data_IF_202063840439
#
_entry.id   IF_202063840439
#
_cell.length_a   1.000
_cell.length_b   1.000
_cell.length_c   1.000
_cell.angle_alpha   90.00
_cell.angle_beta   90.00
_cell.angle_gamma   90.00
#
_symmetry.space_group_name_H-M   'P 1'
#
loop_
_entity.id
_entity.type
_entity.pdbx_description
1 polymer ?
#
# COMPACT_ATOMS: atom_id res chain seq x y z
N UNK A 1 13.98 9.71 1.63
CA UNK A 1 13.39 9.06 2.92
C UNK A 1 14.01 10.67 4.13
N UNK A 2 13.18 11.32 4.37
CA UNK A 2 12.97 11.97 5.54
C UNK A 2 12.46 10.91 6.91
N UNK A 3 13.45 10.47 7.70
CA UNK A 3 13.04 9.94 9.19
C UNK A 3 11.63 10.43 9.28
N UNK A 4 10.36 9.09 8.98
CA UNK A 4 9.51 9.42 9.57
C UNK A 4 8.94 10.31 10.84
N UNK A 5 10.04 9.80 12.13
CA UNK A 5 10.02 10.30 12.93
C UNK A 5 10.73 11.71 13.49
N UNK A 6 10.27 12.64 14.30
CA UNK A 6 10.52 13.58 14.81
C UNK A 6 10.07 13.31 16.18
N UNK A 7 10.91 12.98 17.00
CA UNK A 7 10.48 12.65 18.86
C UNK A 7 10.47 14.29 19.22
N UNK A 8 9.30 14.48 19.79
CA UNK A 8 8.96 14.93 20.99
C UNK A 8 8.72 14.80 22.38
N UNK A 9 8.68 15.65 23.38
CA UNK A 9 8.75 15.30 24.39
C UNK A 9 6.83 14.62 24.98
N UNK A 10 6.21 14.96 24.38
CA UNK A 10 5.18 14.52 23.90
C UNK A 10 4.12 13.18 22.90
N UNK A 11 5.15 12.78 22.24
CA UNK A 11 4.83 11.96 21.06
C UNK A 11 5.63 10.64 21.23
N UNK A 12 4.98 9.93 21.87
CA UNK A 12 5.82 8.58 22.12
C UNK A 12 6.66 7.79 20.65
N UNK A 13 7.51 7.07 21.00
CA UNK A 13 8.63 6.46 20.00
C UNK A 13 7.39 5.45 19.13
N UNK A 14 7.59 5.64 17.99
CA UNK A 14 6.72 4.21 17.26
C UNK A 14 6.95 3.09 17.65
N UNK A 15 5.93 2.11 18.00
CA UNK A 15 6.21 0.99 18.66
C UNK A 15 5.29 -0.03 17.61
N UNK A 16 6.62 -0.95 17.34
CA UNK A 16 6.09 -2.45 16.47
C UNK A 16 6.08 -3.80 17.00
N UNK A 17 5.26 -4.63 17.44
CA UNK A 17 5.08 -5.05 18.38
C UNK A 17 5.07 -6.52 18.12
N UNK A 18 5.54 -7.70 18.31
CA UNK A 18 4.64 -9.28 17.63
C UNK A 18 4.53 -10.34 18.77
N UNK A 19 2.69 -10.58 17.88
CA UNK A 19 2.25 -11.87 18.96
C UNK A 19 2.58 -13.13 18.44
N UNK A 20 3.22 -14.08 19.32
CA UNK A 20 3.24 -15.34 18.46
C UNK A 20 1.86 -16.38 18.58
N UNK A 21 0.50 -15.53 18.10
CA UNK A 21 -0.31 -16.06 17.98
C UNK A 21 -1.09 -15.62 16.73
N UNK A 22 -2.22 -16.16 16.72
CA UNK A 22 -3.44 -15.97 15.29
C UNK A 22 -4.17 -14.50 15.97
N UNK A 23 -4.86 -13.26 15.27
CA UNK A 23 -5.54 -12.51 16.13
C UNK A 23 -7.21 -13.03 15.69
N UNK A 24 -8.28 -13.21 16.71
CA UNK A 24 -9.03 -13.47 16.30
C UNK A 24 -10.20 -12.84 15.59
N UNK A 25 -9.34 -12.22 14.35
CA UNK A 25 -10.50 -10.90 13.59
C UNK A 25 -9.42 -11.84 12.10
N UNK A 26 -9.04 -12.76 12.31
CA UNK A 26 -8.49 -12.99 10.99
C UNK A 26 -7.31 -12.23 10.11
N UNK A 27 -6.53 -11.65 10.98
CA UNK A 27 -5.60 -10.53 10.67
C UNK A 27 -4.38 -11.16 10.89
N UNK A 28 -3.19 -10.16 10.11
CA UNK A 28 -2.24 -10.68 9.90
C UNK A 28 -1.22 -9.78 10.80
N UNK A 29 -1.96 -8.15 10.62
CA UNK A 29 -1.25 -7.02 11.66
C UNK A 29 -2.47 -5.66 11.65
N UNK A 30 -2.36 -5.05 12.00
CA UNK A 30 -3.28 -3.82 12.60
C UNK A 30 -1.77 -2.63 12.75
N UNK A 31 -2.23 -1.31 12.54
CA UNK A 31 -2.17 -0.20 12.95
C UNK A 31 -3.34 0.88 13.59
N UNK A 32 -2.49 0.68 14.73
CA UNK A 32 -3.64 2.31 15.40
C UNK A 32 -2.55 3.32 15.67
N UNK A 33 -2.72 4.18 14.65
CA UNK A 33 -1.41 4.99 14.58
C UNK A 33 -1.50 6.43 15.90
N UNK A 34 -2.88 6.08 16.45
CA UNK A 34 -3.16 7.15 17.65
C UNK A 34 -3.18 6.87 18.62
N UNK A 35 -2.71 5.36 19.16
CA UNK A 35 -2.65 4.58 20.35
C UNK A 35 -1.27 4.88 21.27
N UNK A 36 -1.80 5.65 22.52
CA UNK A 36 -0.84 6.34 23.18
C UNK A 36 -0.68 5.36 24.34
N UNK A 37 -1.59 4.24 24.05
CA UNK A 37 -0.89 3.05 25.68
C UNK A 37 0.55 2.67 25.78
N UNK A 38 1.25 2.77 26.20
CA UNK A 38 2.37 2.28 27.03
C UNK A 38 2.36 0.86 26.65
N UNK A 39 1.88 0.18 27.06
CA UNK A 39 1.43 -1.39 26.78
C UNK A 39 1.32 -2.20 25.29
N UNK A 40 0.78 -1.27 24.35
CA UNK A 40 -0.03 -1.77 23.23
C UNK A 40 1.04 -1.33 22.74
N UNK A 41 1.08 -1.71 21.82
CA UNK A 41 1.90 -1.40 19.85
C UNK A 41 1.05 -0.63 19.55
N UNK A 42 1.43 0.71 18.40
CA UNK A 42 1.02 1.43 17.80
C UNK A 42 0.55 0.09 16.39
N UNK A 43 1.73 -0.50 15.87
CA UNK A 43 1.37 -1.75 15.00
C UNK A 43 1.46 -2.90 15.59
N UNK A 44 1.06 -3.97 15.41
CA UNK A 44 0.80 -5.43 16.05
C UNK A 44 0.95 -5.99 14.76
N UNK A 45 1.85 -6.93 14.72
CA UNK A 45 2.18 -8.16 13.60
C UNK A 45 1.68 -9.50 14.17
N UNK A 46 1.06 -10.16 13.55
CA UNK A 46 0.83 -11.83 14.13
C UNK A 46 1.51 -12.47 13.67
N UNK A 47 1.47 -13.70 14.59
CA UNK A 47 2.35 -14.85 13.82
C UNK A 47 1.80 -15.73 13.22
N UNK A 48 0.70 -15.36 13.26
CA UNK A 48 0.01 -17.02 12.33
C UNK A 48 -1.25 -15.70 11.61
N UNK A 49 -1.36 -16.23 10.75
CA UNK A 49 -2.42 -16.12 9.57
C UNK A 49 -3.49 -16.17 10.15
N UNK A 50 -5.11 -15.65 9.70
CA UNK A 50 -5.91 -15.60 9.57
C UNK A 50 -6.78 -16.85 9.62
N UNK A 51 -6.11 -18.10 8.86
CA UNK A 51 -6.33 -19.53 8.85
C UNK A 51 -5.52 -20.47 10.37
N UNK A 52 -5.10 -19.31 11.30
CA UNK A 52 -3.73 -20.44 11.81
C UNK A 52 -3.13 -21.14 11.56
N UNK A 53 -2.73 -20.61 10.73
CA UNK A 53 -1.28 -21.06 10.19
C UNK A 53 0.11 -20.03 10.40
N UNK A 54 1.22 -20.52 10.51
CA UNK A 54 1.92 -19.83 10.80
C UNK A 54 2.79 -18.89 9.41
N UNK A 55 2.66 -17.78 9.41
CA UNK A 55 3.40 -16.92 8.71
C UNK A 55 5.27 -16.89 8.41
N UNK A 56 5.23 -17.18 6.99
CA UNK A 56 6.66 -17.08 6.45
C UNK A 56 7.16 -15.35 6.85
N UNK A 57 8.25 -15.11 7.01
CA UNK A 57 9.11 -14.07 7.70
C UNK A 57 8.95 -13.07 6.15
N UNK A 58 8.96 -13.83 5.41
CA UNK A 58 8.39 -12.70 4.01
C UNK A 58 7.07 -12.08 4.47
N UNK A 59 6.06 -12.79 4.64
CA UNK A 59 4.80 -12.10 4.51
C UNK A 59 5.33 -11.34 6.47
N UNK A 60 5.99 -11.60 7.17
CA UNK A 60 5.64 -10.69 8.60
C UNK A 60 6.32 -10.04 8.13
N UNK A 61 7.28 -9.63 6.86
CA UNK A 61 8.22 -8.36 6.78
C UNK A 61 7.24 -7.87 5.71
N UNK A 62 6.17 -7.98 4.86
CA UNK A 62 5.76 -6.76 3.99
C UNK A 62 4.77 -6.93 4.90
N UNK A 63 4.01 -7.32 5.50
CA UNK A 63 2.66 -6.93 6.35
C UNK A 63 3.55 -5.94 7.32
N UNK A 64 4.42 -6.10 7.92
CA UNK A 64 5.03 -5.28 8.90
C UNK A 64 5.70 -3.56 7.83
N UNK A 65 5.83 -3.85 6.87
CA UNK A 65 5.44 -2.65 5.88
C UNK A 65 4.34 -1.81 5.52
N UNK A 66 3.27 -2.87 5.31
CA UNK A 66 2.15 -2.53 5.28
C UNK A 66 1.57 -2.02 6.35
N UNK A 67 1.62 -2.26 7.90
CA UNK A 67 1.33 -1.40 8.66
C UNK A 67 1.91 -0.23 9.00
N UNK A 68 3.26 -0.24 8.90
CA UNK A 68 4.27 0.99 8.82
C UNK A 68 4.05 2.14 8.27
N UNK A 69 3.64 1.85 7.17
CA UNK A 69 2.85 2.75 6.05
C UNK A 69 1.57 3.30 6.27
N UNK A 70 0.69 2.45 7.09
CA UNK A 70 -0.24 3.30 7.42
C UNK A 70 -0.22 4.53 8.62
N UNK A 71 1.09 3.74 9.09
CA UNK A 71 1.45 5.16 10.32
C UNK A 71 2.12 6.37 9.99
N UNK A 72 2.97 6.27 9.19
CA UNK A 72 3.69 6.65 8.02
C UNK A 72 2.71 7.84 7.63
N UNK A 73 1.74 7.36 6.42
CA UNK A 73 0.50 8.36 5.89
C UNK A 73 -0.18 9.47 6.90
N UNK A 74 -0.57 8.21 8.46
CA UNK A 74 -1.16 9.01 9.30
C UNK A 74 -0.20 10.49 9.98
N UNK A 75 0.91 10.08 9.63
CA UNK A 75 1.94 11.19 10.63
C UNK A 75 2.02 12.55 9.55
N UNK A 76 2.22 12.06 8.32
CA UNK A 76 1.77 12.80 6.96
C UNK A 76 1.31 13.81 7.33
N UNK A 77 -0.59 13.46 6.97
CA UNK A 77 -1.42 13.84 6.69
C UNK A 77 -2.08 14.57 8.12
N UNK A 78 -2.10 13.79 8.99
CA UNK A 78 -2.26 14.38 10.59
C UNK A 78 -3.78 13.55 10.64
N UNK A 79 -4.11 13.39 11.84
CA UNK A 79 -4.87 12.37 12.48
C UNK A 79 -6.39 13.00 11.90
N UNK A 80 -7.03 14.06 11.72
CA UNK A 80 -8.07 14.06 11.40
C UNK A 80 -8.73 13.88 10.14
N UNK A 81 -7.10 14.35 9.02
CA UNK A 81 -7.27 13.99 7.85
C UNK A 81 -7.48 12.82 7.28
N UNK A 82 -6.43 12.09 8.00
CA UNK A 82 -6.00 10.47 7.83
C UNK A 82 -7.48 9.75 8.49
N UNK A 83 -8.17 10.26 9.59
CA UNK A 83 -9.44 9.35 9.62
C UNK A 83 -10.84 9.94 8.48
N UNK A 84 -10.56 11.18 7.95
CA UNK A 84 -11.81 10.98 7.02
C UNK A 84 -11.50 10.35 5.63
N UNK A 85 -10.50 9.85 5.58
CA UNK A 85 -10.09 9.08 4.69
C UNK A 85 -10.19 7.66 4.63
N UNK A 86 -9.82 6.75 6.08
CA UNK A 86 -9.75 5.92 6.53
C UNK A 86 -11.11 5.13 6.85
N UNK A 87 -12.19 6.12 7.19
CA UNK A 87 -13.51 5.32 7.50
C UNK A 87 -14.47 5.67 6.09
N UNK A 88 -13.85 6.19 5.09
CA UNK A 88 -15.08 6.54 4.06
C UNK A 88 -14.68 4.79 3.27
N UNK A 89 -15.55 4.40 2.54
CA UNK A 89 -14.50 2.84 1.50
C UNK A 89 -14.51 3.86 0.25
N UNK A 90 -15.08 4.72 -0.33
CA UNK A 90 -14.58 5.19 -1.37
C UNK A 90 -13.05 6.01 -1.59
N UNK A 91 -12.67 6.34 -0.26
CA UNK A 91 -11.58 7.05 -0.14
C UNK A 91 -10.31 5.97 0.46
N UNK A 92 -10.67 5.18 1.35
CA UNK A 92 -9.99 3.90 2.05
C UNK A 92 -8.93 3.38 0.66
N UNK A 93 -9.44 3.16 -0.27
CA UNK A 93 -8.62 2.42 -1.07
C UNK A 93 -7.15 3.28 -1.21
N UNK A 94 -7.14 4.87 -0.94
CA UNK A 94 -5.84 5.41 -0.56
C UNK A 94 -4.92 4.82 -0.16
N UNK A 95 -4.98 4.95 1.46
CA UNK A 95 -3.46 4.19 1.92
C UNK A 95 -3.89 3.07 2.19
N UNK A 96 -5.03 2.08 1.52
CA UNK A 96 -4.57 1.33 1.73
C UNK A 96 -3.92 0.35 0.49
N UNK A 97 -4.13 0.80 -0.44
CA UNK A 97 -3.37 0.19 -1.95
C UNK A 97 -1.56 1.22 -1.68
N UNK A 98 -1.79 2.29 -0.62
CA UNK A 98 0.00 3.20 -0.84
C UNK A 98 0.45 1.87 -0.06
N UNK A 99 -0.22 1.68 0.98
CA UNK A 99 -0.01 0.30 1.58
C UNK A 99 0.72 -0.81 1.07
N UNK A 100 0.06 -1.08 0.52
CA UNK A 100 0.05 -2.41 -0.52
C UNK A 100 1.53 -2.47 -1.80
N UNK A 101 1.86 -0.97 -2.09
CA UNK A 101 2.68 -0.63 -3.13
C UNK A 101 4.64 -0.63 -1.93
N UNK A 102 3.74 0.48 -0.86
CA UNK A 102 5.30 -0.29 -0.20
C UNK A 102 5.69 -1.07 0.57
N UNK A 103 5.11 -2.25 1.06
CA UNK A 103 4.66 -3.27 0.97
C UNK A 103 5.57 -4.35 0.18
N UNK A 104 5.38 -4.30 -1.40
CA UNK A 104 5.67 -4.99 -2.13
C UNK A 104 6.74 -4.43 -2.48
N UNK A 105 6.91 -2.79 -2.69
CA UNK A 105 8.39 -3.01 -3.25
C UNK A 105 9.01 -2.86 -1.86
N UNK A 106 8.68 -2.55 -0.57
CA UNK A 106 10.07 -2.97 0.34
C UNK A 106 10.52 -4.40 0.66
N UNK A 107 9.86 -5.09 0.29
CA UNK A 107 9.78 -6.91 0.75
C UNK A 107 10.95 -6.98 -0.71
N UNK A 108 10.04 -6.48 -1.70
CA UNK A 108 11.43 -6.59 -3.15
C UNK A 108 12.48 -5.99 -3.17
N UNK A 109 13.06 -5.13 -2.60
CA UNK A 109 14.34 -4.54 -1.99
C UNK A 109 14.83 -5.59 -1.09
N UNK A 110 14.50 -5.69 0.20
CA UNK A 110 14.95 -6.47 0.93
C UNK A 110 15.32 -8.07 0.56
N UNK A 111 14.46 -8.76 -0.47
CA UNK A 111 15.03 -10.39 -0.79
C UNK A 111 15.62 -9.83 -2.39
N UNK A 112 15.43 -8.93 -3.16
CA UNK A 112 16.55 -8.87 -4.03
C UNK A 112 18.23 -9.58 -3.42
N UNK A 113 19.03 -9.37 -2.64
CA UNK A 113 20.01 -9.81 -2.35
C UNK A 113 19.98 -11.73 -2.89
N UNK A 114 19.09 -11.68 -2.85
CA UNK A 114 18.54 -13.80 -2.78
C UNK A 114 18.45 -13.77 -4.42
N UNK A 115 18.47 -13.15 -4.92
CA UNK A 115 18.43 -12.77 -6.42
C UNK A 115 16.92 -13.29 -7.11
N UNK A 116 16.93 -13.41 -8.82
CA UNK A 116 15.65 -14.11 -9.31
C UNK A 116 15.02 -14.68 -8.49
N UNK A 117 15.22 -15.72 -8.00
CA UNK A 117 14.23 -16.70 -7.89
C UNK A 117 13.37 -16.10 -6.15
N UNK A 118 13.76 -15.22 -5.48
CA UNK A 118 13.11 -14.65 -4.63
C UNK A 118 12.44 -13.75 -4.87
N UNK A 119 13.08 -12.90 -6.36
CA UNK A 119 12.28 -11.89 -6.88
C UNK A 119 10.97 -12.57 -7.62
N UNK A 120 10.99 -13.40 -8.05
CA UNK A 120 9.47 -13.96 -8.93
C UNK A 120 8.46 -14.44 -7.83
N UNK A 121 9.38 -14.90 -6.56
CA UNK A 121 8.16 -15.24 -5.42
C UNK A 121 7.52 -14.20 -5.03
N UNK A 122 8.42 -13.04 -4.58
CA UNK A 122 7.54 -12.14 -3.89
C UNK A 122 6.66 -11.10 -4.80
N UNK A 123 6.73 -10.83 -5.97
CA UNK A 123 6.36 -10.29 -7.61
C UNK A 123 4.63 -11.17 -7.48
N UNK A 124 5.21 -12.94 -7.18
CA UNK A 124 3.77 -13.76 -7.32
C UNK A 124 3.14 -13.10 -6.29
N UNK A 125 3.39 -12.76 -4.89
CA UNK A 125 2.66 -12.54 -4.30
C UNK A 125 2.42 -11.26 -3.11
N UNK A 126 2.96 -10.68 -4.12
CA UNK A 126 2.74 -8.95 -3.72
C UNK A 126 2.48 -8.08 -4.41
N UNK A 127 3.03 -8.56 -6.21
CA UNK A 127 2.41 -7.30 -6.86
C UNK A 127 1.03 -7.16 -7.27
N UNK A 128 -0.09 -7.76 -6.70
CA UNK A 128 -0.96 -8.08 -7.34
C UNK A 128 -1.49 -8.15 -8.49
N UNK A 129 -0.39 -8.41 -9.37
CA UNK A 129 -0.68 -8.58 -10.96
C UNK A 129 -1.72 -9.85 -11.41
N UNK A 130 -2.71 -10.55 -10.79
CA UNK A 130 -3.57 -11.17 -10.46
C UNK A 130 -4.79 -10.53 -9.92
N UNK A 131 -5.06 -9.33 -9.37
CA UNK A 131 -5.72 -8.73 -8.90
C UNK A 131 -7.07 -8.01 -9.77
N UNK A 132 -8.44 -8.71 -9.71
CA UNK A 132 -9.63 -7.72 -10.66
C UNK A 132 -10.60 -7.01 -9.56
N UNK A 133 -11.03 -6.74 -10.47
CA UNK A 133 -12.64 -5.83 -9.87
C UNK A 133 -13.89 -6.52 -9.16
N UNK A 134 -12.99 -7.98 -8.72
CA UNK A 134 -14.05 -9.02 -7.98
C UNK A 134 -13.39 -9.14 -6.98
N UNK A 135 -12.05 -8.63 -6.42
CA UNK A 135 -11.20 -8.97 -5.58
C UNK A 135 -11.70 -7.91 -4.48
N UNK A 136 -10.98 -7.66 -3.33
CA UNK A 136 -11.19 -6.39 -2.43
C UNK A 136 -10.83 -5.50 -3.36
N UNK A 137 -12.07 -4.19 -3.13
CA UNK A 137 -11.77 -2.85 -3.76
C UNK A 137 -10.95 -2.11 -2.59
N UNK A 138 -10.62 -1.93 -1.43
CA UNK A 138 -9.74 -1.17 -0.80
C UNK A 138 -8.08 -1.77 -0.74
N UNK A 139 -7.92 -3.04 -1.34
CA UNK A 139 -6.45 -3.74 -1.29
C UNK A 139 -5.95 -3.64 -2.91
N UNK A 140 -5.89 -2.55 -3.36
CA UNK A 140 -5.83 -2.63 -4.75
C UNK A 140 -4.26 -2.58 -5.34
N UNK A 141 -3.87 -2.94 -6.44
CA UNK A 141 -2.74 -2.74 -7.24
C UNK A 141 -2.24 -1.27 -7.50
N UNK A 142 -3.62 -0.18 -7.09
CA UNK A 142 -3.76 1.14 -7.77
C UNK A 142 -1.67 1.96 -7.86
N UNK A 143 -1.27 2.10 -6.56
CA UNK A 143 -0.28 2.53 -6.68
C UNK A 143 1.21 1.36 -7.10
N UNK A 144 0.44 0.29 -6.88
CA UNK A 144 1.98 -0.53 -7.86
C UNK A 144 1.79 -0.39 -9.13
N UNK A 145 0.82 -0.21 -9.91
CA UNK A 145 0.36 -0.35 -11.35
C UNK A 145 1.00 1.56 -11.93
N UNK A 146 0.98 2.28 -11.15
CA UNK A 146 2.22 3.48 -11.29
C UNK A 146 3.32 3.58 -11.29
N UNK A 147 3.70 2.17 -10.97
CA UNK A 147 5.21 2.46 -10.76
C UNK A 147 6.16 1.48 -11.59
N UNK A 148 4.95 -0.03 -11.33
CA UNK A 148 5.76 -0.87 -12.63
C UNK A 148 5.80 -0.67 -14.08
N UNK A 149 6.08 -1.81 -14.63
CA UNK A 149 5.58 -2.09 -16.09
C UNK A 149 4.60 -2.78 -16.61
N UNK A 150 3.82 -3.49 -15.69
CA UNK A 150 2.95 -4.74 -16.11
C UNK A 150 1.76 -4.23 -16.09
N UNK A 151 1.07 -4.35 -17.49
CA UNK A 151 0.27 -4.37 -17.46
C UNK A 151 -0.76 -6.05 -17.79
N UNK A 152 -1.91 -5.87 -16.31
CA UNK A 152 -2.48 -6.86 -15.83
C UNK A 152 -3.66 -7.14 -17.06
N UNK A 153 -4.07 -6.38 -17.85
CA UNK A 153 -5.01 -6.53 -18.23
C UNK A 153 -4.76 -7.08 -19.89
N UNK A 154 -3.71 -6.93 -20.17
CA UNK A 154 -2.78 -7.25 -21.20
C UNK A 154 -2.17 -8.61 -21.04
N UNK A 155 -2.35 -9.16 -19.77
CA UNK A 155 -1.79 -10.69 -19.27
C UNK A 155 -2.65 -11.27 -19.31
N UNK A 156 -4.09 -10.51 -18.84
CA UNK A 156 -4.96 -11.61 -18.69
C UNK A 156 -6.02 -11.11 -20.27
N UNK A 157 -5.82 -11.27 -21.54
CA UNK A 157 -6.35 -11.74 -22.27
C UNK A 157 -6.84 -10.54 -23.28
N UNK A 158 -7.17 -9.17 -22.17
CA UNK A 158 -7.67 -7.86 -22.43
C UNK A 158 -8.70 -7.93 -21.58
N UNK A 159 -9.18 -8.68 -20.21
CA UNK A 159 -10.29 -8.56 -19.94
C UNK A 159 -10.33 -7.70 -18.97
N UNK A 160 -12.23 -6.79 -19.84
CA UNK A 160 -12.18 -5.26 -18.62
C UNK A 160 -12.23 -5.57 -17.15
N UNK A 161 -12.02 -6.58 -16.90
CA UNK A 161 -12.54 -7.57 -15.57
C UNK A 161 -11.17 -6.60 -14.70
N UNK A 162 -9.53 -6.21 -15.35
CA UNK A 162 -8.56 -5.83 -14.70
C UNK A 162 -8.03 -4.41 -15.17
N UNK A 163 -7.46 -4.08 -14.67
CA UNK A 163 -7.04 -2.87 -14.91
C UNK A 163 -6.04 -2.43 -16.16
N UNK A 164 -6.49 -1.27 -16.92
CA UNK A 164 -5.49 -1.26 -18.16
C UNK A 164 -4.53 -0.25 -17.60
N UNK A 165 -3.16 -0.94 -17.22
CA UNK A 165 -2.47 -0.63 -16.71
C UNK A 165 -1.40 -0.08 -17.91
N UNK A 166 -1.11 1.30 -18.35
CA UNK A 166 -0.84 1.84 -19.31
C UNK A 166 0.26 2.81 -18.69
N UNK A 167 0.38 2.99 -17.03
CA UNK A 167 1.27 3.98 -16.43
C UNK A 167 2.70 3.31 -16.24
N UNK A 168 3.49 4.17 -16.45
CA UNK A 168 4.85 3.55 -15.55
C UNK A 168 5.78 5.15 -15.18
N UNK A 169 6.66 4.65 -14.27
CA UNK A 169 8.05 5.29 -14.29
C UNK A 169 7.58 6.27 -13.35
N UNK A 170 6.12 6.34 -12.25
CA UNK A 170 6.96 7.24 -11.38
C UNK A 170 7.34 5.97 -10.11
N UNK A 171 8.03 6.78 -9.05
CA UNK A 171 8.50 6.09 -8.17
C UNK A 171 8.23 6.18 -6.84
N UNK A 172 7.98 5.42 -5.56
CA UNK A 172 7.91 5.45 -4.70
C UNK A 172 8.08 6.39 -4.12
N UNK A 173 9.04 7.25 -4.20
CA UNK A 173 10.05 8.36 -3.45
C UNK A 173 8.98 9.39 -3.88
N UNK A 174 8.27 9.84 -5.54
CA UNK A 174 7.86 10.67 -5.73
C UNK A 174 6.52 10.82 -5.47
N UNK A 175 5.74 9.42 -5.48
CA UNK A 175 4.70 9.29 -5.25
C UNK A 175 4.07 9.21 -3.30
N UNK A 176 4.93 8.62 -2.86
CA UNK A 176 5.15 9.67 -1.06
C UNK A 176 5.32 10.72 -1.00
N UNK A 177 5.84 11.56 -1.72
CA UNK A 177 5.59 12.90 -1.66
C UNK A 177 4.57 13.84 -2.45
N UNK A 178 3.74 12.89 -3.11
CA UNK A 178 2.59 13.39 -2.99
C UNK A 178 0.77 13.32 -2.49
N UNK A 179 1.06 12.05 -2.27
CA UNK A 179 0.13 11.84 -0.96
C UNK A 179 -0.44 13.21 0.37
N UNK A 180 0.47 14.07 0.57
CA UNK A 180 -0.19 14.59 0.98
C UNK A 180 -1.27 15.79 0.46
N UNK A 181 -1.01 15.60 -1.09
CA UNK A 181 -1.90 16.17 -1.74
C UNK A 181 -3.27 16.13 -2.35
N UNK A 182 -3.81 14.77 -2.27
CA UNK A 182 -4.65 14.16 -2.61
C UNK A 182 -5.76 13.91 -1.69
N UNK A 183 -6.59 13.59 -1.00
CA UNK A 183 -7.87 13.03 -0.40
C UNK A 183 -8.74 11.74 -0.67
N UNK A 184 -9.17 11.99 -1.93
CA UNK A 184 -9.73 11.16 -3.00
C UNK A 184 -9.21 11.12 -4.33
N UNK A 185 -10.21 10.07 -4.99
CA UNK A 185 -9.30 9.47 -6.68
C UNK A 185 -9.65 10.62 -7.35
N UNK A 186 -10.44 11.60 -7.48
CA UNK A 186 -10.08 12.85 -8.06
C UNK A 186 -9.34 13.90 -8.25
N UNK A 187 -8.35 14.13 -6.80
CA UNK A 187 -7.48 14.84 -6.38
C UNK A 187 -6.34 14.10 -6.71
N UNK A 188 -6.23 12.88 -6.62
CA UNK A 188 -5.21 12.08 -7.22
C UNK A 188 -5.36 12.03 -8.45
N UNK A 189 -5.93 11.98 -9.23
CA UNK A 189 -6.13 12.10 -11.04
C UNK A 189 -5.37 13.33 -11.63
N UNK A 190 -5.96 14.26 -10.55
CA UNK A 190 -5.90 15.40 -11.13
C UNK A 190 -3.95 15.97 -10.44
N UNK A 191 -3.36 15.40 -9.43
CA UNK A 191 -2.02 15.18 -8.60
C UNK A 191 -1.07 14.49 -9.81
N UNK A 192 -1.48 13.65 -10.48
CA UNK A 192 -0.90 12.73 -11.41
C UNK A 192 -0.42 12.95 -12.71
N UNK A 193 -1.79 13.45 -13.25
CA UNK A 193 -1.24 14.30 -14.45
C UNK A 193 -0.46 15.49 -14.20
N UNK A 194 -0.69 16.02 -13.08
CA UNK A 194 0.49 17.55 -12.98
C UNK A 194 2.23 17.28 -13.04
N UNK A 195 1.69 15.79 -12.24
CA UNK A 195 3.59 15.23 -11.93
C UNK A 195 3.53 14.40 -12.59
N UNK A 196 3.29 13.98 -14.07
CA UNK A 196 3.31 12.94 -15.09
C UNK A 196 4.47 12.79 -15.46
N UNK A 197 5.08 11.13 -15.65
CA UNK A 197 6.66 10.67 -15.78
C UNK A 197 6.45 11.26 -17.86
N UNK A 198 7.82 11.31 -18.12
CA UNK A 198 7.86 11.24 -19.80
C UNK A 198 7.30 10.04 -20.08
N UNK A 199 6.61 10.13 -21.40
CA UNK A 199 6.20 9.24 -22.17
C UNK A 199 4.78 8.58 -21.98
N UNK A 200 4.19 8.66 -20.98
CA UNK A 200 2.70 8.86 -20.05
C UNK A 200 1.70 9.67 -21.05
N UNK A 201 0.66 8.92 -21.38
CA UNK A 201 -0.40 10.00 -21.80
C UNK A 201 -1.29 10.61 -20.83
N UNK A 202 -2.01 11.52 -21.10
CA UNK A 202 -2.84 11.86 -20.20
C UNK A 202 -4.27 10.78 -20.20
N UNK A 203 -4.41 10.40 -21.04
CA UNK A 203 -5.07 9.49 -21.85
C UNK A 203 -4.92 8.40 -20.61
N UNK A 204 -3.91 7.86 -20.60
CA UNK A 204 -3.59 6.68 -19.73
C UNK A 204 -3.76 6.43 -17.96
N UNK A 205 -3.50 7.92 -17.90
CA UNK A 205 -3.47 8.01 -16.27
C UNK A 205 -5.16 8.40 -15.69
N UNK A 206 -5.61 8.95 -16.78
CA UNK A 206 -7.66 8.91 -17.00
C UNK A 206 -8.11 7.89 -17.07
N UNK A 207 -7.35 6.43 -17.36
CA UNK A 207 -8.27 5.35 -17.73
C UNK A 207 -8.23 4.49 -16.61
N UNK A 208 -6.69 4.58 -16.33
CA UNK A 208 -6.63 3.85 -15.11
C UNK A 208 -7.32 4.38 -13.77
N UNK A 209 -7.13 6.12 -13.84
CA UNK A 209 -7.59 5.88 -11.96
C UNK A 209 -9.45 5.84 -12.77
N UNK A 210 -9.99 6.19 -13.54
CA UNK A 210 -11.45 5.65 -13.68
C UNK A 210 -11.71 4.62 -13.33
N UNK A 211 -10.86 3.66 -14.15
CA UNK A 211 -10.98 2.38 -13.36
C UNK A 211 -10.90 1.87 -12.18
N UNK A 212 -10.15 2.92 -11.29
CA UNK A 212 -10.54 2.42 -9.80
C UNK A 212 -11.35 3.29 -9.07
N UNK A 213 -11.93 3.98 -9.94
CA UNK A 213 -13.01 5.06 -9.27
C UNK A 213 -14.44 4.34 -9.46
N UNK A 214 -14.56 3.50 -10.40
CA UNK A 214 -15.82 2.47 -10.49
C UNK A 214 -15.89 1.01 -10.03
N UNK A 215 -14.95 0.95 -8.76
CA UNK A 215 -14.99 -0.37 -8.36
C UNK A 215 -16.22 -0.77 -7.30
#
# INVERSE_FOLDING_TARGET
>A
MKTPYSPSVLKPKLKVGYYHHDHWRDINGSAVPFRENLTIPHVCIYGKDGSGYWSTTDFIYATTCHEVAHVSHWEMIGEGAFALIWLNPKTRIIPESWAVAVSWQLTRNEYSRFGNFALNYIDFYFNKQQWNNSNDKCYTPLFIDLIDNINQRVQHAGSSSYPNDNVTGYTVAKLEQLLYAFRDLDLLEVTLLVNKPSGVTNESIKELVSFYKNL
#
